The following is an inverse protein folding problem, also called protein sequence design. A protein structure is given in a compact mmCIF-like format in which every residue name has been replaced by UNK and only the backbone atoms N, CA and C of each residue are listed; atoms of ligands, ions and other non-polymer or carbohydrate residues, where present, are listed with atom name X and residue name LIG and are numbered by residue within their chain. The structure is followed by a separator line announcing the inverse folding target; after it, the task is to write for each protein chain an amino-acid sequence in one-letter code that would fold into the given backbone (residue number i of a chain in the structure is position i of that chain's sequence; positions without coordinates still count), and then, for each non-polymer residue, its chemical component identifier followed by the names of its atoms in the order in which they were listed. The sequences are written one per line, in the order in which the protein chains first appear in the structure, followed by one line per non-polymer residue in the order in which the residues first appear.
data_IF_637934787010
#
_entry.id   IF_637934787010
#
_cell.length_a   1.000
_cell.length_b   1.000
_cell.length_c   1.000
_cell.angle_alpha   90.00
_cell.angle_beta   90.00
_cell.angle_gamma   90.00
#
_symmetry.space_group_name_H-M   'P 1'
#
loop_
_entity.id
_entity.type
_entity.pdbx_description
1 polymer ?
#
# COMPACT_ATOMS: atom_id res chain seq x y z
N UNK A 1 56.00 9.83 26.80
CA UNK A 1 54.81 10.16 26.98
C UNK A 1 53.68 9.00 26.02
N UNK A 2 53.27 8.36 26.50
CA UNK A 2 52.75 7.08 25.34
C UNK A 2 51.33 8.31 25.42
N UNK A 3 51.34 8.78 23.91
CA UNK A 3 49.84 9.14 23.57
C UNK A 3 48.21 8.12 23.73
N UNK A 4 47.67 8.46 24.49
CA UNK A 4 46.48 7.31 24.59
C UNK A 4 45.69 7.38 23.11
N UNK A 5 45.22 6.36 22.74
CA UNK A 5 44.62 6.48 21.27
C UNK A 5 43.03 6.31 21.81
N UNK A 6 42.70 7.76 21.16
CA UNK A 6 41.16 7.78 21.71
C UNK A 6 40.23 6.88 20.98
N UNK A 7 39.45 6.13 22.29
CA UNK A 7 38.69 5.21 22.02
C UNK A 7 37.82 5.02 20.74
N UNK A 8 38.23 3.67 20.39
CA UNK A 8 37.06 3.26 19.03
C UNK A 8 35.88 3.22 19.86
N UNK A 9 34.92 4.28 19.39
CA UNK A 9 33.75 4.40 20.04
C UNK A 9 33.10 2.81 18.84
N UNK A 10 32.90 1.47 20.02
CA UNK A 10 32.39 0.62 19.73
C UNK A 10 31.10 0.73 18.99
N UNK A 11 30.64 0.87 17.83
CA UNK A 11 29.44 0.88 17.09
C UNK A 11 28.53 -0.36 17.49
N UNK A 12 28.43 -0.73 18.81
CA UNK A 12 27.19 -0.96 19.17
C UNK A 12 25.90 -1.38 18.18
N UNK A 13 26.11 -2.62 17.57
CA UNK A 13 25.17 -2.66 16.46
C UNK A 13 23.58 -2.65 17.18
N UNK A 14 22.47 -1.52 17.18
CA UNK A 14 21.18 -1.38 17.63
C UNK A 14 20.87 -3.32 16.72
N UNK A 15 20.35 -3.40 18.23
CA UNK A 15 19.44 -5.02 18.68
C UNK A 15 18.41 -5.15 17.42
N UNK A 16 18.59 -5.54 16.55
CA UNK A 16 17.13 -5.15 15.58
C UNK A 16 16.12 -5.96 16.06
N UNK A 17 15.15 -5.13 15.89
CA UNK A 17 13.75 -4.98 17.07
C UNK A 17 12.80 -5.83 16.05
N UNK A 18 12.58 -7.47 16.13
CA UNK A 18 12.01 -8.43 16.04
C UNK A 18 10.48 -8.09 15.95
N UNK A 19 9.78 -7.52 17.09
CA UNK A 19 8.24 -7.02 16.89
C UNK A 19 7.80 -6.56 15.56
N UNK A 20 8.29 -5.38 15.24
CA UNK A 20 7.66 -4.95 14.15
C UNK A 20 7.37 -5.78 13.21
N UNK A 21 8.29 -6.50 12.64
CA UNK A 21 8.09 -7.58 11.34
C UNK A 21 7.38 -8.54 11.92
N UNK A 22 6.93 -9.21 13.06
CA UNK A 22 5.63 -9.63 13.17
C UNK A 22 4.85 -8.91 13.65
N UNK A 23 4.47 -7.80 13.87
CA UNK A 23 3.47 -7.89 14.11
C UNK A 23 3.07 -7.22 12.55
N UNK A 24 3.69 -6.96 11.87
CA UNK A 24 3.03 -6.50 9.86
C UNK A 24 3.26 -7.61 9.12
N UNK A 25 3.79 -8.83 9.60
CA UNK A 25 3.53 -10.16 9.46
C UNK A 25 2.17 -10.80 9.86
N UNK A 26 1.66 -10.98 11.24
CA UNK A 26 0.59 -11.16 11.02
C UNK A 26 -1.16 -10.20 10.94
N UNK A 27 -0.13 -8.51 10.55
CA UNK A 27 -1.53 -8.29 9.75
C UNK A 27 -1.92 -8.48 8.12
N UNK A 28 -0.91 -8.70 7.63
CA UNK A 28 -0.31 -9.23 5.79
C UNK A 28 -1.19 -10.45 6.25
N UNK A 29 -0.78 -11.24 7.05
CA UNK A 29 -1.47 -12.72 6.94
C UNK A 29 -2.58 -12.75 7.20
N UNK A 30 -3.50 -11.92 7.98
CA UNK A 30 -4.77 -12.11 7.73
C UNK A 30 -5.42 -11.05 7.18
N UNK A 31 -5.35 -10.26 6.30
CA UNK A 31 -5.50 -9.32 4.73
C UNK A 31 -5.54 -10.27 3.89
N UNK A 32 -4.44 -11.31 3.80
CA UNK A 32 -4.03 -11.78 2.27
C UNK A 32 -5.67 -12.85 2.03
N UNK A 33 -5.55 -13.34 1.11
CA UNK A 33 -6.91 -14.56 0.66
C UNK A 33 -6.03 -15.94 0.74
N UNK A 34 -6.94 -16.11 1.39
CA UNK A 34 -6.34 -18.02 2.44
C UNK A 34 -7.11 -18.91 1.20
N UNK A 35 -8.47 -18.96 0.62
CA UNK A 35 -8.78 -19.29 -0.38
C UNK A 35 -8.83 -18.59 -1.87
N UNK A 36 -9.22 -19.27 -2.81
CA UNK A 36 -9.58 -18.24 -4.49
C UNK A 36 -11.12 -18.18 -4.44
N UNK A 37 -11.31 -17.12 -4.92
CA UNK A 37 -12.85 -16.51 -4.89
C UNK A 37 -13.66 -16.35 -4.14
N UNK A 38 -12.84 -16.92 -2.88
CA UNK A 38 -14.44 -16.82 -1.60
C UNK A 38 -14.59 -15.45 -1.13
N UNK A 39 -15.47 -15.10 -1.52
CA UNK A 39 -15.66 -13.41 -0.85
C UNK A 39 -16.68 -13.62 0.16
N UNK A 40 -16.61 -12.86 1.68
CA UNK A 40 -17.36 -13.41 2.82
C UNK A 40 -19.02 -12.76 2.42
N UNK A 41 -19.81 -13.48 3.00
CA UNK A 41 -21.15 -13.40 2.51
C UNK A 41 -21.78 -12.71 4.09
N UNK A 42 -21.19 -12.62 5.28
CA UNK A 42 -21.73 -12.96 6.49
C UNK A 42 -21.68 -13.99 7.22
N UNK A 43 -21.52 -15.47 6.59
CA UNK A 43 -21.61 -16.54 7.31
C UNK A 43 -20.62 -16.87 7.98
N UNK A 44 -20.58 -17.42 9.35
CA UNK A 44 -19.57 -18.10 10.19
C UNK A 44 -18.30 -18.79 9.29
N UNK A 45 -17.55 -18.99 8.62
CA UNK A 45 -16.68 -19.23 7.80
C UNK A 45 -15.24 -19.31 9.13
N UNK A 46 -14.80 -20.88 9.43
CA UNK A 46 -13.74 -20.94 10.00
C UNK A 46 -12.41 -20.28 9.49
N UNK A 47 -12.55 -19.69 8.11
CA UNK A 47 -11.40 -18.95 7.21
C UNK A 47 -11.13 -17.15 7.92
N UNK A 48 -12.67 -16.76 7.85
CA UNK A 48 -12.92 -15.48 8.73
C UNK A 48 -12.53 -15.44 10.19
N UNK A 49 -12.75 -16.29 11.19
CA UNK A 49 -12.71 -16.37 12.27
C UNK A 49 -10.92 -16.37 12.31
N UNK A 50 -10.34 -17.62 11.57
CA UNK A 50 -9.33 -17.59 12.13
C UNK A 50 -8.11 -16.47 11.81
N UNK A 51 -8.50 -15.43 10.93
CA UNK A 51 -8.12 -14.11 10.15
C UNK A 51 -8.55 -13.12 11.33
N UNK A 52 -9.48 -13.32 11.67
CA UNK A 52 -9.99 -12.29 12.87
C UNK A 52 -9.25 -13.00 14.17
N UNK A 53 -8.91 -13.95 14.17
CA UNK A 53 -7.67 -14.14 15.72
C UNK A 53 -6.68 -13.98 15.31
N UNK A 54 -5.75 -13.93 14.05
CA UNK A 54 -4.58 -13.40 13.86
C UNK A 54 -4.22 -11.79 13.45
N UNK A 55 -5.33 -11.43 13.36
CA UNK A 55 -5.49 -9.53 12.92
C UNK A 55 -5.71 -9.33 14.71
N UNK A 56 -6.19 -9.69 15.42
CA UNK A 56 -6.17 -9.91 16.92
C UNK A 56 -4.96 -9.88 17.87
N UNK A 57 -4.53 -10.96 16.97
CA UNK A 57 -3.21 -11.03 18.23
C UNK A 57 -2.33 -9.99 17.60
N UNK A 58 -2.37 -9.81 16.13
CA UNK A 58 -1.12 -8.36 15.53
C UNK A 58 -1.70 -7.33 16.74
N UNK A 59 -2.81 -6.87 17.05
CA UNK A 59 -3.56 -5.81 17.71
C UNK A 59 -2.75 -5.86 19.22
N UNK A 60 -2.81 -7.55 19.71
CA UNK A 60 -2.05 -7.27 21.40
C UNK A 60 -1.36 -6.65 21.35
N UNK A 61 -0.24 -7.52 20.16
CA UNK A 61 0.91 -7.48 20.35
C UNK A 61 1.76 -6.10 20.52
N UNK A 62 0.92 -5.76 19.19
CA UNK A 62 1.71 -3.92 19.21
C UNK A 62 0.74 -3.34 20.44
N UNK A 63 0.02 -3.37 21.12
CA UNK A 63 -1.10 -2.81 21.88
C UNK A 63 0.35 -2.95 23.49
N UNK A 64 1.03 -4.45 23.19
CA UNK A 64 1.68 -4.46 24.68
C UNK A 64 3.19 -4.69 24.85
N UNK A 65 3.30 -3.93 23.13
CA UNK A 65 4.93 -4.11 22.31
C UNK A 65 5.08 -2.41 23.01
N UNK A 66 6.19 -2.27 24.06
CA UNK A 66 6.63 -1.24 24.83
C UNK A 66 7.27 0.20 23.58
N UNK A 67 7.00 1.07 23.95
CA UNK A 67 7.67 2.61 23.42
C UNK A 67 8.64 2.79 23.19
N UNK A 68 9.43 2.65 22.08
CA UNK A 68 10.96 2.29 22.33
C UNK A 68 11.08 3.99 21.90
N UNK A 69 10.27 4.96 21.34
CA UNK A 69 10.39 6.13 21.01
C UNK A 69 10.72 7.34 21.86
N UNK A 70 11.38 8.05 22.59
CA UNK A 70 11.10 8.96 24.00
C UNK A 70 10.23 10.19 23.23
N UNK A 71 10.57 10.63 22.27
CA UNK A 71 9.90 11.32 21.56
C UNK A 71 8.49 11.09 21.06
N UNK A 72 7.67 11.58 21.67
CA UNK A 72 5.95 11.29 20.95
C UNK A 72 5.87 12.67 20.20
N UNK A 73 6.02 12.07 19.07
CA UNK A 73 5.34 13.03 17.65
C UNK A 73 3.89 12.84 18.10
N UNK A 74 3.31 14.05 17.95
CA UNK A 74 1.41 14.26 17.80
C UNK A 74 1.15 13.51 16.70
N UNK A 75 0.25 12.49 16.74
CA UNK A 75 -0.43 11.29 15.47
C UNK A 75 -1.50 12.63 15.39
N UNK A 76 -1.88 12.87 14.16
CA UNK A 76 -3.06 13.07 13.68
C UNK A 76 -4.36 12.53 14.15
N UNK A 77 -5.37 13.59 14.39
CA UNK A 77 -6.60 12.98 14.56
C UNK A 77 -7.27 12.69 13.17
N UNK A 78 -6.99 13.27 12.16
CA UNK A 78 -7.92 13.03 10.62
C UNK A 78 -7.78 12.18 10.46
N UNK A 79 -7.14 11.40 10.26
CA UNK A 79 -7.32 10.05 9.14
C UNK A 79 -7.77 8.87 10.16
N UNK A 80 -7.58 8.96 11.43
CA UNK A 80 -8.65 8.27 12.56
C UNK A 80 -9.51 8.66 12.56
N UNK A 81 -10.08 9.83 12.60
CA UNK A 81 -11.73 10.08 12.53
C UNK A 81 -12.21 10.26 10.80
N UNK A 82 -11.89 10.40 10.09
CA UNK A 82 -12.13 9.69 8.63
C UNK A 82 -12.70 8.60 8.42
N UNK A 83 -11.50 7.09 8.79
CA UNK A 83 -11.73 6.09 8.72
C UNK A 83 -12.86 5.61 9.76
N UNK A 84 -13.21 6.29 11.41
CA UNK A 84 -14.07 6.26 11.65
C UNK A 84 -15.26 6.19 11.25
N UNK A 85 -15.19 7.29 10.80
CA UNK A 85 -17.13 8.17 10.37
C UNK A 85 -17.25 7.27 8.93
N UNK A 86 -16.30 6.67 8.18
CA UNK A 86 -16.02 6.03 7.17
C UNK A 86 -17.19 4.35 7.70
N UNK A 87 -16.06 3.54 9.24
CA UNK A 87 -16.86 3.01 9.01
C UNK A 87 -18.43 2.51 9.92
N UNK A 88 -18.94 4.22 10.46
CA UNK A 88 -20.03 4.77 11.01
C UNK A 88 -20.60 4.51 9.95
N UNK A 89 -20.60 5.24 8.78
CA UNK A 89 -21.31 5.23 7.67
C UNK A 89 -21.54 3.92 6.81
N UNK A 90 -20.89 3.41 6.83
CA UNK A 90 -20.92 1.81 6.44
C UNK A 90 -21.93 1.20 7.08
N UNK A 91 -21.91 0.94 8.49
CA UNK A 91 -22.22 0.06 9.12
C UNK A 91 -24.44 0.71 9.16
N UNK A 92 -24.21 1.83 9.33
CA UNK A 92 -25.42 2.44 8.81
C UNK A 92 -26.28 1.99 7.25
N UNK A 93 -25.21 2.18 6.20
CA UNK A 93 -25.80 1.25 5.34
C UNK A 93 -26.10 -0.11 5.04
N UNK A 94 -24.91 -0.59 5.73
CA UNK A 94 -24.93 -2.03 5.83
C UNK A 94 -26.79 -2.65 6.51
N UNK A 95 -26.97 -1.97 7.64
CA UNK A 95 -27.76 -2.13 8.44
C UNK A 95 -29.82 -1.95 7.35
N UNK A 96 -29.36 -0.82 6.50
CA UNK A 96 -30.27 -0.17 5.42
C UNK A 96 -30.77 -1.24 4.64
N UNK A 97 -29.34 -1.79 4.46
CA UNK A 97 -29.31 -2.89 3.08
C UNK A 97 -29.52 -4.11 3.68
N UNK A 98 -29.59 -4.43 4.92
CA UNK A 98 -30.14 -5.96 5.67
C UNK A 98 -28.89 -6.75 5.46
N UNK A 99 -27.78 -5.80 5.39
CA UNK A 99 -26.37 -6.79 5.54
C UNK A 99 -25.83 -6.63 6.51
N UNK A 100 -25.71 -6.14 7.88
CA UNK A 100 -25.46 -5.67 8.69
C UNK A 100 -24.57 -6.10 9.54
N UNK A 101 -24.99 -7.54 9.63
CA UNK A 101 -23.42 -8.71 10.18
C UNK A 101 -22.14 -8.75 8.87
N UNK A 102 -22.27 -8.50 8.16
CA UNK A 102 -21.22 -8.46 6.75
C UNK A 102 -21.02 -7.30 6.91
N UNK A 103 -21.10 -5.74 6.80
CA UNK A 103 -20.57 -4.54 7.12
C UNK A 103 -20.11 -4.47 8.62
N UNK A 104 -20.70 -4.65 9.59
CA UNK A 104 -19.79 -4.85 10.73
C UNK A 104 -19.23 -5.52 11.11
N UNK A 105 -18.69 -6.73 10.88
CA UNK A 105 -17.58 -7.42 10.65
C UNK A 105 -16.45 -6.97 10.03
N UNK A 106 -16.57 -6.58 8.74
CA UNK A 106 -15.34 -5.71 8.14
C UNK A 106 -15.30 -4.26 8.26
N UNK A 107 -16.08 -3.41 8.92
CA UNK A 107 -15.94 -2.33 9.77
C UNK A 107 -15.19 -2.61 11.04
N UNK A 108 -15.68 -3.48 11.98
CA UNK A 108 -14.98 -3.69 13.05
C UNK A 108 -13.23 -4.35 12.79
N UNK A 109 -13.19 -5.01 11.57
CA UNK A 109 -11.75 -5.19 11.38
C UNK A 109 -11.03 -3.87 10.67
N UNK A 110 -11.42 -2.98 9.67
CA UNK A 110 -11.14 -2.10 9.29
C UNK A 110 -10.79 -0.96 10.87
N UNK A 111 -11.22 -1.04 11.58
CA UNK A 111 -11.32 -0.17 12.72
C UNK A 111 -9.88 -0.94 13.58
N UNK A 112 -9.98 -1.85 13.80
CA UNK A 112 -8.92 -2.71 14.16
C UNK A 112 -7.43 -2.21 13.46
N UNK A 113 -7.76 -2.99 12.32
CA UNK A 113 -6.67 -2.59 11.35
C UNK A 113 -6.10 -0.71 11.52
N UNK A 114 -6.80 -0.36 11.99
CA UNK A 114 -6.31 1.22 11.88
C UNK A 114 -6.01 2.02 13.29
N UNK A 115 -6.57 0.74 14.11
CA UNK A 115 -5.74 0.66 15.41
C UNK A 115 -4.56 0.17 15.78
N UNK A 116 -4.09 -1.00 15.20
CA UNK A 116 -2.73 -1.61 14.95
C UNK A 116 -1.66 -0.88 14.59
N UNK A 117 -2.27 -0.43 13.04
CA UNK A 117 -1.16 0.55 12.48
C UNK A 117 -1.05 1.83 13.69
N UNK A 118 -1.90 2.39 13.80
CA UNK A 118 -1.63 3.85 14.66
C UNK A 118 -0.70 3.53 15.96
N UNK A 119 -0.94 2.35 16.74
CA UNK A 119 -0.16 2.07 18.10
C UNK A 119 1.27 1.18 17.13
N UNK A 120 1.27 0.51 15.88
CA UNK A 120 2.92 0.34 15.12
C UNK A 120 3.70 2.37 14.88
N UNK A 121 2.93 2.93 14.51
CA UNK A 121 3.45 4.21 13.95
C UNK A 121 3.64 4.65 15.36
N UNK A 122 3.29 4.73 16.52
CA UNK A 122 3.18 5.40 17.76
C UNK A 122 4.35 4.72 18.41
N UNK A 123 4.53 3.30 18.65
CA UNK A 123 5.76 2.93 19.42
C UNK A 123 7.17 3.35 18.53
N UNK A 124 7.35 2.64 17.45
CA UNK A 124 8.49 2.78 16.37
C UNK A 124 8.65 4.06 16.03
N UNK A 125 10.02 3.91 15.23
CA UNK A 125 10.63 5.62 14.30
C UNK A 125 9.64 5.08 12.89
N UNK A 126 9.54 6.25 12.20
CA UNK A 126 8.64 6.18 11.34
C UNK A 126 9.61 5.32 10.20
N UNK A 127 11.22 5.45 10.31
CA UNK A 127 12.10 4.06 9.24
C UNK A 127 11.95 3.13 10.02
N UNK A 128 11.71 2.80 11.01
CA UNK A 128 11.88 1.15 11.57
C UNK A 128 10.18 0.93 10.96
N UNK A 129 9.31 1.65 10.92
CA UNK A 129 7.99 1.02 10.53
C UNK A 129 7.81 1.04 9.20
N UNK A 130 8.50 1.22 8.41
CA UNK A 130 8.81 1.23 6.53
C UNK A 130 9.55 0.04 6.44
N UNK A 131 10.71 0.19 7.03
CA UNK A 131 11.68 -0.85 6.45
C UNK A 131 11.00 -2.41 7.16
N UNK A 132 10.33 -2.65 8.33
CA UNK A 132 9.65 -3.36 8.77
C UNK A 132 8.75 -3.84 8.12
N UNK A 133 7.38 -2.81 7.67
CA UNK A 133 6.80 -3.38 6.51
C UNK A 133 7.13 -3.50 5.59
N UNK A 134 7.79 -2.94 4.30
CA UNK A 134 8.76 -3.39 3.03
C UNK A 134 9.06 -4.33 3.11
N UNK A 135 9.91 -5.02 4.44
CA UNK A 135 10.79 -6.18 4.42
C UNK A 135 9.49 -7.02 4.79
N UNK A 136 8.73 -6.95 5.56
CA UNK A 136 7.98 -8.31 5.45
C UNK A 136 6.93 -8.51 4.24
N UNK A 137 6.70 -7.19 3.16
CA UNK A 137 5.89 -7.25 2.06
C UNK A 137 7.08 -7.96 1.11
N UNK A 138 7.93 -7.89 1.02
CA UNK A 138 8.76 -8.35 0.08
C UNK A 138 9.16 -9.79 0.41
N UNK A 139 9.29 -10.47 2.04
CA UNK A 139 9.33 -11.59 2.26
C UNK A 139 8.44 -12.37 1.62
N UNK A 140 6.94 -11.69 1.84
CA UNK A 140 5.59 -12.25 1.59
C UNK A 140 5.77 -12.80 -0.33
N UNK A 141 5.88 -11.52 -0.77
CA UNK A 141 5.90 -11.68 -1.70
C UNK A 141 6.95 -12.35 -3.02
N UNK A 142 7.83 -12.74 -2.49
CA UNK A 142 9.24 -13.43 -2.76
C UNK A 142 8.74 -15.11 -2.25
N UNK A 143 8.21 -15.42 -1.46
CA UNK A 143 7.70 -16.46 -0.88
C UNK A 143 6.15 -16.93 -2.30
N UNK A 144 5.98 -16.22 -1.92
CA UNK A 144 4.28 -16.84 -2.90
C UNK A 144 4.77 -16.66 -4.18
N UNK A 145 5.57 -15.44 -4.67
CA UNK A 145 6.10 -15.38 -5.93
C UNK A 145 6.81 -16.89 -6.77
N UNK A 146 7.42 -17.45 -5.34
CA UNK A 146 8.34 -18.88 -5.72
C UNK A 146 7.59 -20.08 -6.10
N UNK A 147 6.66 -20.03 -4.90
CA UNK A 147 6.05 -21.58 -4.92
C UNK A 147 5.01 -21.19 -6.04
N UNK A 148 4.45 -20.16 -6.09
CA UNK A 148 3.43 -19.71 -7.74
C UNK A 148 4.05 -19.93 -8.88
N UNK A 149 5.09 -20.11 -9.64
CA UNK A 149 5.84 -19.98 -10.40
C UNK A 149 5.35 -21.05 -11.32
N UNK A 150 4.98 -21.84 -10.84
CA UNK A 150 4.89 -22.90 -11.41
C UNK A 150 3.39 -22.84 -12.77
N UNK A 151 3.08 -21.59 -12.41
CA UNK A 151 1.72 -20.74 -13.31
C UNK A 151 2.54 -20.34 -14.30
N UNK A 152 3.51 -19.98 -14.28
CA UNK A 152 4.19 -19.33 -15.18
C UNK A 152 5.04 -20.02 -15.95
N UNK A 153 5.36 -21.47 -16.09
CA UNK A 153 6.17 -22.34 -16.74
C UNK A 153 4.48 -23.08 -17.64
N UNK A 154 3.54 -23.34 -16.45
CA UNK A 154 2.08 -22.92 -17.30
C UNK A 154 1.81 -22.12 -18.76
N UNK A 155 2.92 -21.43 -18.95
CA UNK A 155 2.34 -20.40 -19.58
C UNK A 155 1.14 -19.45 -19.25
N UNK A 156 0.67 -19.43 -18.18
CA UNK A 156 0.18 -18.50 -16.83
C UNK A 156 0.49 -17.22 -16.33
N UNK A 157 -0.50 -16.19 -16.31
CA UNK A 157 0.43 -15.15 -15.27
C UNK A 157 1.16 -15.88 -13.99
N UNK A 158 1.67 -15.30 -13.54
CA UNK A 158 2.14 -15.45 -12.26
C UNK A 158 1.12 -14.99 -11.06
N UNK A 159 0.53 -15.76 -10.69
CA UNK A 159 -0.61 -15.95 -9.54
C UNK A 159 0.29 -16.32 -7.72
N UNK A 160 -0.63 -15.91 -6.88
CA UNK A 160 0.23 -17.00 -5.87
C UNK A 160 -0.70 -18.25 -5.66
N UNK A 161 0.11 -19.08 -5.29
CA UNK A 161 -0.08 -20.48 -4.96
C UNK A 161 -0.33 -20.75 -3.57
N UNK A 162 0.31 -20.44 -2.68
CA UNK A 162 0.37 -20.39 -0.92
C UNK A 162 1.09 -19.52 -0.26
N UNK A 163 0.06 -18.02 0.07
CA UNK A 163 -1.69 -18.10 -0.23
C UNK A 163 -1.80 -17.88 -1.50
N UNK A 164 -3.21 -18.22 -1.84
CA UNK A 164 -3.47 -18.18 -3.24
C UNK A 164 -4.29 -16.19 -3.63
N UNK A 165 -2.87 -16.24 -4.04
CA UNK A 165 -3.26 -14.30 -4.35
C UNK A 165 -3.22 -14.28 -5.76
N UNK A 166 -4.11 -13.09 -5.68
CA UNK A 166 -4.31 -13.11 -7.32
C UNK A 166 -3.11 -12.22 -8.30
N UNK A 167 -3.10 -11.90 -9.40
CA UNK A 167 -2.23 -11.26 -9.99
C UNK A 167 -1.85 -9.73 -9.72
N UNK A 168 -2.96 -8.78 -9.62
CA UNK A 168 -2.91 -7.69 -9.18
C UNK A 168 -2.05 -7.59 -7.64
N UNK A 169 -3.03 -8.40 -6.76
CA UNK A 169 -2.43 -8.19 -5.07
C UNK A 169 -1.02 -8.77 -4.87
N UNK A 170 -0.64 -9.92 -5.68
CA UNK A 170 1.05 -10.08 -5.76
C UNK A 170 1.63 -8.89 -6.74
N UNK A 171 1.30 -8.29 -7.30
CA UNK A 171 1.97 -7.27 -8.14
C UNK A 171 2.02 -6.00 -7.25
N UNK A 172 1.33 -5.72 -6.26
CA UNK A 172 1.04 -4.56 -5.20
C UNK A 172 2.78 -5.19 -4.01
N UNK A 173 2.55 -6.42 -3.97
CA UNK A 173 3.44 -6.82 -2.84
C UNK A 173 4.55 -7.31 -3.01
N UNK A 174 5.08 -6.99 -4.67
CA UNK A 174 6.28 -6.83 -5.04
C UNK A 174 6.83 -5.65 -5.24
N UNK A 175 5.48 -4.59 -6.06
CA UNK A 175 5.65 -3.08 -6.61
C UNK A 175 6.20 -2.13 -4.99
N UNK A 176 5.81 -2.31 -4.04
CA UNK A 176 5.92 -1.63 -3.14
C UNK A 176 7.06 -1.59 -1.99
N UNK A 177 7.47 -2.90 -1.84
CA UNK A 177 9.08 -3.06 -1.26
C UNK A 177 10.43 -2.63 -2.51
N UNK A 178 9.54 -2.82 -3.90
CA UNK A 178 10.28 -1.63 -5.16
C UNK A 178 10.72 -1.16 -4.90
N UNK A 179 9.94 0.07 -4.71
CA UNK A 179 9.71 1.41 -4.96
C UNK A 179 10.83 1.63 -3.39
N UNK A 180 10.54 1.13 -2.63
CA UNK A 180 11.34 1.15 -1.34
C UNK A 180 12.90 0.86 -1.63
N UNK A 181 12.99 -0.09 -2.17
CA UNK A 181 14.71 -0.61 -2.53
C UNK A 181 15.42 0.54 -3.44
N UNK A 182 14.19 1.03 -4.15
CA UNK A 182 15.07 1.80 -5.22
C UNK A 182 15.48 3.38 -4.46
N UNK A 183 13.80 3.50 -3.29
CA UNK A 183 14.50 4.59 -2.81
C UNK A 183 15.33 4.73 -2.06
N UNK A 184 16.32 3.46 -1.32
CA UNK A 184 16.85 3.57 -0.49
C UNK A 184 18.68 3.14 -1.56
N UNK A 185 18.33 2.94 -2.13
CA UNK A 185 19.81 2.56 -3.52
C UNK A 185 19.99 4.13 -3.73
N UNK A 186 19.10 4.73 -4.60
CA UNK A 186 19.33 5.83 -5.31
C UNK A 186 19.46 7.34 -3.76
N UNK A 187 18.73 7.49 -3.36
CA UNK A 187 18.37 8.50 -2.41
C UNK A 187 19.40 8.49 -0.86
N UNK A 188 19.54 7.01 -0.72
CA UNK A 188 20.69 6.77 0.82
C UNK A 188 22.06 6.56 0.52
N UNK A 189 21.91 6.23 -0.49
CA UNK A 189 23.14 5.84 -1.36
C UNK A 189 23.66 4.03 -0.81
N UNK A 190 22.59 3.19 0.04
CA UNK A 190 23.07 1.97 0.80
C UNK A 190 23.30 0.68 -0.16
N UNK A 191 24.44 -0.25 0.28
CA UNK A 191 24.46 -1.44 -0.48
C UNK A 191 24.16 -1.87 -1.46
N UNK A 192 24.48 -1.38 -2.42
CA UNK A 192 24.01 -1.87 -4.11
C UNK A 192 23.66 -3.29 -4.34
N UNK A 193 24.85 -4.03 -3.37
CA UNK A 193 25.42 -5.44 -4.07
C UNK A 193 23.97 -6.46 -3.71
N UNK A 194 23.76 -6.08 -2.52
CA UNK A 194 22.56 -7.05 -2.22
C UNK A 194 20.65 -6.50 -2.32
N UNK A 195 20.77 -5.07 -2.60
CA UNK A 195 19.66 -4.50 -2.91
C UNK A 195 19.34 -4.86 -4.15
N UNK A 196 19.91 -4.44 -5.32
CA UNK A 196 20.09 -4.16 -6.55
C UNK A 196 19.43 -5.72 -7.43
N UNK A 197 19.92 -6.92 -7.22
CA UNK A 197 19.30 -8.28 -7.03
C UNK A 197 18.02 -8.44 -6.48
N UNK A 198 17.78 -7.82 -5.47
CA UNK A 198 15.90 -8.12 -4.63
C UNK A 198 15.37 -7.22 -5.70
N UNK A 199 15.80 -5.86 -5.90
CA UNK A 199 14.76 -4.81 -6.84
C UNK A 199 14.43 -5.81 -8.21
N UNK A 200 15.17 -6.15 -8.91
CA UNK A 200 15.54 -7.44 -9.99
C UNK A 200 14.72 -8.03 -9.76
N UNK A 201 14.47 -8.75 -8.81
CA UNK A 201 13.81 -10.13 -8.68
C UNK A 201 12.51 -9.30 -8.61
N UNK A 202 12.02 -8.90 -7.80
CA UNK A 202 10.76 -7.96 -7.06
C UNK A 202 10.22 -7.32 -8.57
N UNK A 203 10.92 -6.34 -9.49
CA UNK A 203 10.72 -5.89 -10.56
C UNK A 203 9.62 -7.36 -11.41
N UNK A 204 11.14 -8.54 -11.80
CA UNK A 204 10.58 -9.39 -12.74
C UNK A 204 9.21 -10.13 -12.12
N UNK A 205 8.87 -10.12 -10.87
CA UNK A 205 7.83 -10.64 -10.18
C UNK A 205 6.70 -10.50 -11.02
N UNK A 206 6.90 -8.63 -10.38
CA UNK A 206 5.64 -7.65 -11.16
C UNK A 206 5.53 -7.83 -12.29
N UNK A 207 6.63 -7.98 -13.43
CA UNK A 207 6.31 -8.30 -14.69
C UNK A 207 5.16 -9.65 -14.90
N UNK A 208 5.93 -10.73 -14.74
CA UNK A 208 5.24 -12.14 -14.81
C UNK A 208 3.65 -12.17 -14.48
N UNK A 209 3.34 -11.18 -13.38
CA UNK A 209 2.17 -11.01 -13.20
C UNK A 209 0.86 -10.85 -14.31
N UNK A 210 1.61 -9.71 -15.17
CA UNK A 210 1.00 -9.11 -16.23
C UNK A 210 0.17 -7.81 -15.69
N UNK A 211 0.49 -7.95 -14.52
CA UNK A 211 -0.46 -6.80 -13.90
C UNK A 211 -0.53 -5.37 -14.56
N UNK A 212 -0.66 -4.50 -15.48
CA UNK A 212 -0.41 -3.40 -16.44
C UNK A 212 -0.36 -2.15 -15.66
N UNK A 213 -1.52 -2.40 -14.78
CA UNK A 213 -1.31 -0.74 -14.15
C UNK A 213 -0.68 -0.60 -12.96
N UNK A 214 0.23 -2.19 -12.27
CA UNK A 214 0.85 -2.47 -11.46
C UNK A 214 2.44 -2.11 -11.93
N UNK A 215 2.35 -2.68 -13.13
CA UNK A 215 3.69 -1.73 -13.84
C UNK A 215 3.87 -0.67 -14.17
N UNK A 216 2.50 -0.18 -14.95
CA UNK A 216 2.89 1.24 -15.35
C UNK A 216 2.68 1.91 -13.95
N UNK A 217 2.28 2.05 -13.07
CA UNK A 217 2.48 2.65 -11.69
C UNK A 217 3.68 2.40 -11.03
N UNK A 218 4.18 0.81 -11.10
CA UNK A 218 5.71 1.65 -10.44
C UNK A 218 6.92 2.05 -11.37
N UNK A 219 7.03 1.65 -13.05
CA UNK A 219 7.59 2.57 -13.53
C UNK A 219 7.60 4.02 -13.17
N UNK A 220 5.99 4.68 -12.94
CA UNK A 220 6.20 6.10 -12.32
C UNK A 220 6.38 6.30 -10.98
N UNK A 221 6.45 5.42 -10.35
CA UNK A 221 6.98 5.54 -8.77
C UNK A 221 8.35 5.43 -8.55
N UNK A 222 9.18 4.48 -9.48
CA UNK A 222 10.80 4.72 -9.49
C UNK A 222 11.23 5.92 -10.46
N UNK A 223 10.77 6.07 -11.46
CA UNK A 223 11.07 7.73 -12.10
C UNK A 223 11.08 8.84 -10.83
N UNK A 224 10.09 8.95 -10.00
CA UNK A 224 9.76 9.91 -9.30
C UNK A 224 10.66 9.87 -7.96
N UNK A 225 10.53 8.59 -7.83
CA UNK A 225 12.10 8.51 -6.87
C UNK A 225 13.33 8.87 -7.52
N UNK A 226 13.85 8.60 -8.70
CA UNK A 226 14.90 9.00 -9.29
C UNK A 226 14.98 10.73 -8.93
N UNK A 227 13.68 11.34 -9.68
CA UNK A 227 13.64 13.33 -9.63
C UNK A 227 13.49 13.45 -8.52
N UNK A 228 13.24 12.75 -6.89
CA UNK A 228 13.38 13.30 -6.09
C UNK A 228 15.80 13.22 -5.25
N UNK A 229 15.48 12.29 -5.81
CA UNK A 229 17.30 12.05 -5.80
C UNK A 229 18.28 13.34 -6.03
N UNK A 230 17.65 14.27 -6.66
CA UNK A 230 18.64 15.74 -6.78
C UNK A 230 19.86 15.22 -7.43
N UNK A 231 20.06 14.37 -7.24
CA UNK A 231 21.59 14.11 -8.02
C UNK A 231 21.36 12.54 -9.10
N UNK A 232 20.47 12.60 -10.30
CA UNK A 232 20.70 11.80 -11.23
C UNK A 232 22.04 11.48 -11.74
N UNK A 233 22.98 11.11 -10.58
CA UNK A 233 24.19 10.51 -11.48
C UNK A 233 24.44 10.07 -12.42
N UNK A 234 24.72 10.40 -13.63
CA UNK A 234 25.17 10.06 -15.22
C UNK A 234 25.17 8.19 -15.08
N UNK A 235 25.91 7.67 -13.84
CA UNK A 235 25.40 6.11 -14.07
C UNK A 235 24.26 5.83 -13.66
N UNK A 236 23.38 6.34 -13.10
CA UNK A 236 22.20 5.88 -12.66
C UNK A 236 21.01 6.41 -14.18
N UNK A 237 21.21 7.17 -15.00
CA UNK A 237 21.05 7.68 -16.01
C UNK A 237 21.35 6.52 -17.33
N UNK A 238 22.44 6.05 -17.33
CA UNK A 238 23.16 5.19 -18.00
C UNK A 238 22.57 3.73 -17.91
N UNK A 239 22.30 3.34 -16.20
CA UNK A 239 22.08 2.20 -15.84
C UNK A 239 20.37 2.09 -16.38
N UNK A 240 19.61 3.02 -16.45
CA UNK A 240 18.39 2.68 -16.62
C UNK A 240 17.98 2.83 -18.65
N UNK A 241 18.73 3.71 -19.06
CA UNK A 241 19.04 3.90 -20.78
C UNK A 241 19.55 2.53 -21.05
N UNK A 242 20.69 1.87 -20.31
CA UNK A 242 21.31 0.49 -20.20
C UNK A 242 19.93 -0.48 -20.45
N UNK A 243 19.04 -0.18 -19.38
CA UNK A 243 18.18 -1.08 -19.11
C UNK A 243 16.62 -1.21 -19.91
N UNK A 244 16.60 -0.03 -20.87
CA UNK A 244 15.71 -0.32 -21.80
C UNK A 244 16.13 -1.08 -22.94
N UNK A 245 17.02 -1.43 -23.43
CA UNK A 245 17.12 -1.99 -24.94
C UNK A 245 16.95 -3.73 -24.23
N UNK A 246 17.48 -3.97 -22.84
CA UNK A 246 17.21 -5.09 -22.47
C UNK A 246 15.83 -5.60 -21.58
N UNK A 247 15.14 -4.60 -21.77
CA UNK A 247 13.28 -4.60 -21.74
C UNK A 247 12.79 -4.45 -23.02
N UNK A 248 13.09 -4.07 -23.96
CA UNK A 248 12.34 -3.76 -25.41
C UNK A 248 12.99 -4.95 -25.74
N UNK A 249 14.33 -5.86 -25.64
CA UNK A 249 14.64 -7.12 -25.77
C UNK A 249 13.85 -8.57 -25.31
N UNK A 250 13.53 -8.18 -23.99
CA UNK A 250 12.70 -9.21 -23.24
C UNK A 250 11.26 -8.77 -23.68
N UNK A 251 10.32 -7.39 -24.19
CA UNK A 251 9.45 -7.06 -24.83
C UNK A 251 9.41 -7.93 -26.15
N UNK A 252 10.12 -8.00 -27.23
CA UNK A 252 9.96 -8.39 -28.72
C UNK A 252 10.42 -9.84 -28.45
N UNK A 253 11.19 -10.47 -27.55
CA UNK A 253 11.66 -11.91 -27.78
C UNK A 253 10.96 -12.77 -26.92
N UNK A 254 10.04 -12.42 -26.22
CA UNK A 254 8.32 -13.11 -25.26
C UNK A 254 7.70 -12.91 -26.23
N UNK A 255 6.82 -13.79 -26.59
CA UNK A 255 5.38 -13.44 -27.02
C UNK A 255 4.60 -13.38 -25.51
N UNK A 256 5.39 -12.47 -24.60
CA UNK A 256 4.47 -11.93 -23.37
C UNK A 256 3.98 -10.65 -23.55
N UNK A 257 4.68 -10.05 -25.18
CA UNK A 257 3.50 -8.28 -25.11
C UNK A 257 2.48 -9.11 -25.70
N UNK A 258 2.40 -10.53 -26.98
CA UNK A 258 1.13 -10.77 -27.35
C UNK A 258 0.32 -11.11 -26.28
N UNK A 259 0.50 -11.69 -25.26
CA UNK A 259 -0.27 -12.52 -23.86
C UNK A 259 -0.35 -11.53 -22.92
N UNK A 260 0.38 -9.93 -22.80
CA UNK A 260 0.18 -9.04 -22.04
C UNK A 260 -0.61 -8.38 -22.75
N UNK A 261 -1.12 -8.14 -24.49
CA UNK A 261 -1.83 -7.75 -25.07
C UNK A 261 -2.91 -8.33 -25.15
N UNK A 262 -3.14 -9.82 -25.90
CA UNK A 262 -3.98 -10.57 -25.53
C UNK A 262 -4.20 -11.69 -24.63
N UNK A 263 -4.90 -11.44 -23.89
CA UNK A 263 -5.76 -12.11 -22.94
C UNK A 263 -5.93 -13.61 -23.69
N UNK A 264 -5.32 -14.92 -22.78
CA UNK A 264 -5.49 -16.19 -23.50
C UNK A 264 -6.94 -16.05 -23.62
N UNK A 265 -7.65 -16.32 -24.90
CA UNK A 265 -9.18 -16.50 -25.11
C UNK A 265 -9.82 -15.23 -25.25
N UNK A 266 -9.33 -14.17 -25.37
CA UNK A 266 -9.74 -12.83 -25.67
C UNK A 266 -10.15 -12.13 -26.81
N UNK A 267 -11.11 -12.45 -27.36
CA UNK A 267 -11.38 -11.46 -28.74
C UNK A 267 -11.08 -10.31 -28.61
N UNK A 268 -10.98 -9.67 -29.55
CA UNK A 268 -10.98 -8.15 -29.70
C UNK A 268 -12.11 -8.03 -29.06
N UNK A 269 -13.03 -7.77 -29.02
CA UNK A 269 -14.20 -7.42 -28.18
C UNK A 269 -13.64 -7.63 -26.48
N UNK A 270 -13.15 -8.47 -26.10
CA UNK A 270 -12.20 -8.30 -24.83
C UNK A 270 -11.15 -7.32 -24.52
N UNK A 271 -10.31 -7.06 -25.51
CA UNK A 271 -9.34 -5.67 -25.68
C UNK A 271 -10.08 -4.41 -25.33
N UNK A 272 -10.88 -4.53 -26.05
CA UNK A 272 -12.07 -3.14 -25.75
C UNK A 272 -12.74 -3.20 -24.04
N UNK A 273 -12.88 -4.67 -23.87
CA UNK A 273 -13.71 -4.90 -22.60
C UNK A 273 -12.74 -4.70 -20.78
N UNK A 274 -12.52 -3.33 -21.17
CA UNK A 274 -12.77 -3.29 -20.02
C UNK A 274 -14.17 -3.28 -19.53
N UNK A 275 -15.29 -4.07 -20.50
CA UNK A 275 -16.56 -3.94 -20.54
C UNK A 275 -17.17 -4.80 -19.11
N UNK A 276 -16.35 -5.98 -18.61
CA UNK A 276 -17.11 -5.94 -17.08
C UNK A 276 -16.93 -5.09 -16.12
N UNK A 277 -15.94 -4.41 -16.06
CA UNK A 277 -15.61 -4.02 -14.88
C UNK A 277 -16.44 -2.22 -15.31
N UNK A 278 -16.88 -1.46 -16.51
CA UNK A 278 -17.55 -0.59 -16.99
C UNK A 278 -18.69 -1.00 -16.85
N UNK A 279 -19.20 -2.14 -16.69
CA UNK A 279 -20.94 -3.34 -16.59
C UNK A 279 -20.87 -2.64 -15.03
N UNK A 280 -19.96 -3.01 -14.21
CA UNK A 280 -20.13 -3.18 -12.90
C UNK A 280 -20.02 -1.72 -12.02
N UNK A 281 -19.24 -0.99 -12.98
CA UNK A 281 -19.43 1.05 -12.62
C UNK A 281 -20.59 1.47 -12.87
N UNK A 282 -21.09 1.29 -14.03
CA UNK A 282 -22.31 1.39 -14.65
C UNK A 282 -23.57 1.40 -13.74
N UNK A 283 -23.74 0.09 -13.68
CA UNK A 283 -24.92 -0.39 -12.16
C UNK A 283 -24.59 0.61 -10.76
N UNK A 284 -23.62 0.54 -10.17
CA UNK A 284 -23.28 1.43 -9.20
C UNK A 284 -23.40 2.54 -9.58
N UNK A 285 -22.89 3.05 -10.43
CA UNK A 285 -23.40 5.12 -11.28
C UNK A 285 -24.85 5.17 -11.34
N UNK A 286 -25.11 4.37 -11.99
CA UNK A 286 -26.55 4.06 -12.29
C UNK A 286 -27.67 4.08 -11.10
N UNK A 287 -27.61 3.85 -9.80
CA UNK A 287 -27.83 4.28 -8.46
C UNK A 287 -28.74 5.62 -8.32
N UNK A 288 -30.14 5.38 -7.94
CA UNK A 288 -31.09 6.85 -8.22
C UNK A 288 -30.23 7.80 -7.06
N UNK A 289 -30.67 8.66 -7.54
CA UNK A 289 -30.07 9.96 -6.69
C UNK A 289 -30.66 10.12 -5.59
N UNK A 290 -32.17 9.48 -5.74
CA UNK A 290 -33.22 9.88 -4.51
C UNK A 290 -33.33 8.53 -3.55
N UNK A 291 -32.33 7.57 -3.75
CA UNK A 291 -31.92 6.20 -2.85
C UNK A 291 -30.99 6.77 -1.94
N UNK A 292 -31.93 6.26 -0.68
CA UNK A 292 -30.71 6.39 0.34
C UNK A 292 -29.13 5.42 0.26
N UNK A 293 -29.33 4.37 -0.65
CA UNK A 293 -27.77 3.52 -1.03
C UNK A 293 -27.21 4.25 -2.08
N UNK A 294 -27.36 5.46 -2.74
CA UNK A 294 -26.37 6.56 -3.21
C UNK A 294 -25.92 6.83 -2.13
N UNK A 295 -26.42 7.68 -1.16
CA UNK A 295 -25.78 8.67 -0.01
C UNK A 295 -24.98 7.78 0.97
N UNK A 296 -25.21 7.23 1.54
CA UNK A 296 -24.63 5.93 2.38
C UNK A 296 -24.21 4.75 2.03
N UNK A 297 -24.45 4.65 0.84
CA UNK A 297 -24.43 3.09 0.57
C UNK A 297 -24.78 1.49 0.76
N UNK A 298 -24.19 1.09 0.65
CA UNK A 298 -25.14 -0.84 1.10
C UNK A 298 -24.13 -1.65 2.05
N UNK A 299 -23.38 -0.99 2.93
CA UNK A 299 -22.18 -1.37 3.36
C UNK A 299 -20.70 -2.02 2.95
N UNK A 300 -19.82 -2.00 4.04
CA UNK A 300 -18.78 -2.26 3.50
C UNK A 300 -18.65 -4.10 2.83
N UNK A 301 -19.39 -4.97 3.01
CA UNK A 301 -19.82 -6.07 2.77
C UNK A 301 -19.95 -6.33 1.38
N UNK A 302 -20.84 -5.01 0.66
CA UNK A 302 -20.72 -5.50 -0.56
C UNK A 302 -19.11 -5.46 -1.62
N UNK A 303 -19.33 -6.25 -1.74
CA UNK A 303 -17.90 -6.86 -2.53
C UNK A 303 -18.28 -7.27 -4.34
N UNK A 304 -19.24 -6.99 -4.71
CA UNK A 304 -19.90 -7.80 -6.14
C UNK A 304 -20.87 -7.01 -6.33
N UNK A 305 -21.72 -6.55 -7.64
CA UNK A 305 -22.77 -5.84 -8.42
C UNK A 305 -23.39 -6.79 -9.40
N UNK A 306 -24.43 -6.79 -9.24
CA UNK A 306 -25.27 -8.03 -10.11
C UNK A 306 -25.53 -7.46 -11.65
N UNK A 307 -24.87 -7.92 -12.68
CA UNK A 307 -24.86 -7.27 -13.99
C UNK A 307 -25.63 -8.30 -15.21
N UNK A 308 -26.92 -7.55 -15.52
CA UNK A 308 -27.09 -8.30 -16.49
C UNK A 308 -26.65 -8.17 -17.66
N UNK A 309 -26.90 -9.26 -18.42
CA UNK A 309 -26.72 -9.71 -19.81
C UNK A 309 -24.93 -9.99 -20.12
N UNK A 310 -24.19 -10.26 -18.89
CA UNK A 310 -22.64 -11.02 -19.15
C UNK A 310 -22.87 -12.14 -18.81
N UNK A 311 -21.78 -12.99 -18.84
CA UNK A 311 -21.70 -14.59 -18.61
C UNK A 311 -21.64 -14.57 -17.11
N UNK A 312 -21.10 -13.80 -16.26
CA UNK A 312 -21.65 -14.44 -14.80
C UNK A 312 -22.00 -13.21 -14.07
N UNK A 313 -23.55 -13.34 -13.60
CA UNK A 313 -24.26 -12.53 -13.15
C UNK A 313 -23.67 -11.37 -12.37
N UNK A 314 -22.29 -11.59 -11.20
CA UNK A 314 -21.78 -10.90 -10.27
C UNK A 314 -20.73 -10.96 -10.78
N UNK A 315 -20.53 -9.34 -10.37
CA UNK A 315 -19.24 -8.47 -11.30
C UNK A 315 -18.03 -8.00 -9.70
N UNK A 316 -17.36 -7.91 -9.49
CA UNK A 316 -16.39 -7.77 -8.58
C UNK A 316 -16.32 -6.12 -8.70
N UNK A 317 -16.56 -5.12 -7.97
CA UNK A 317 -16.12 -3.96 -7.90
C UNK A 317 -14.51 -3.66 -8.02
N UNK A 318 -13.95 -3.40 -9.14
CA UNK A 318 -12.47 -3.40 -9.41
C UNK A 318 -12.38 -1.55 -9.25
N UNK A 319 -12.10 -0.80 -8.17
CA UNK A 319 -11.71 0.48 -8.23
C UNK A 319 -11.85 0.97 -6.76
N UNK A 320 -11.03 1.67 -5.83
CA UNK A 320 -11.09 2.23 -4.73
C UNK A 320 -12.24 3.18 -4.55
N UNK A 321 -12.99 4.19 -5.80
CA UNK A 321 -13.70 4.79 -5.66
C UNK A 321 -15.13 4.72 -6.18
N UNK A 322 -15.12 3.86 -7.33
CA UNK A 322 -16.17 2.89 -7.25
C UNK A 322 -16.94 2.22 -6.10
N UNK A 323 -16.10 1.40 -5.77
CA UNK A 323 -16.64 0.49 -4.35
C UNK A 323 -16.58 1.38 -2.90
N UNK A 324 -15.86 2.61 -2.96
CA UNK A 324 -16.44 4.01 -1.74
C UNK A 324 -17.84 4.10 -2.19
N UNK A 325 -18.09 4.39 -3.16
CA UNK A 325 -19.44 4.59 -3.76
C UNK A 325 -20.60 3.81 -4.14
N UNK A 326 -20.48 2.42 -3.73
CA UNK A 326 -20.92 1.24 -3.80
C UNK A 326 -21.56 0.97 -2.11
N UNK A 327 -20.05 1.02 -1.29
CA UNK A 327 -20.10 0.55 -0.20
C UNK A 327 -21.06 1.76 0.69
N UNK A 328 -20.37 2.66 0.99
CA UNK A 328 -20.60 4.06 1.89
C UNK A 328 -20.98 5.06 1.14
N UNK A 329 -21.51 5.07 -0.33
CA UNK A 329 -22.16 5.77 -1.01
C UNK A 329 -20.93 7.53 -1.09
N UNK A 330 -22.08 8.28 -0.98
CA UNK A 330 -21.34 9.64 -1.63
C UNK A 330 -20.24 10.32 -0.63
N UNK A 331 -20.73 10.25 0.77
CA UNK A 331 -20.33 10.42 1.83
C UNK A 331 -19.12 9.58 1.85
N UNK A 332 -18.89 8.22 1.69
CA UNK A 332 -17.70 7.70 1.63
C UNK A 332 -16.77 8.10 0.75
N UNK A 333 -17.07 8.89 -0.51
CA UNK A 333 -16.38 8.97 -1.91
C UNK A 333 -15.67 10.33 -1.11
N UNK A 334 -16.64 11.17 -0.91
CA UNK A 334 -16.37 12.49 -0.08
C UNK A 334 -14.79 12.13 1.14
N UNK A 335 -15.26 11.29 2.24
CA UNK A 335 -14.68 11.00 2.99
C UNK A 335 -13.25 10.54 2.48
N UNK A 336 -13.17 9.38 1.29
CA UNK A 336 -12.23 8.91 1.15
C UNK A 336 -11.47 9.95 0.41
N UNK A 337 -11.68 11.14 -0.61
CA UNK A 337 -10.97 11.89 -1.51
C UNK A 337 -10.58 12.73 -0.37
N UNK A 338 -11.02 13.33 0.94
CA UNK A 338 -10.94 13.76 2.05
C UNK A 338 -9.15 13.43 2.86
N UNK A 339 -9.41 12.51 2.55
CA UNK A 339 -8.01 11.79 3.64
C UNK A 339 -7.13 11.30 2.44
N UNK A 340 -7.64 11.05 1.00
CA UNK A 340 -6.26 11.36 -0.07
C UNK A 340 -6.16 12.65 -0.35
N UNK A 341 -6.60 13.78 -0.45
CA UNK A 341 -5.85 14.96 -0.20
C UNK A 341 -5.21 15.32 0.86
N UNK A 342 -5.84 14.87 1.83
CA UNK A 342 -5.00 15.36 2.71
C UNK A 342 -3.68 14.71 2.93
N UNK A 343 -3.74 13.66 2.66
CA UNK A 343 -2.52 12.59 2.68
C UNK A 343 -1.47 13.25 1.96
N UNK A 344 -1.84 13.34 0.23
CA UNK A 344 -1.08 14.08 -0.69
C UNK A 344 -0.63 15.83 -0.16
N UNK A 345 -1.51 16.45 0.35
CA UNK A 345 -0.95 17.98 0.88
C UNK A 345 0.21 17.67 2.33
N UNK A 346 -0.18 16.75 3.16
CA UNK A 346 0.95 16.37 4.24
C UNK A 346 2.20 15.91 3.45
N UNK A 347 2.46 15.07 2.66
CA UNK A 347 3.14 14.61 1.43
C UNK A 347 4.51 15.27 0.82
N UNK A 348 3.55 16.49 0.63
CA UNK A 348 4.24 17.80 -0.11
C UNK A 348 4.93 18.53 0.66
N UNK A 349 4.13 18.72 2.02
CA UNK A 349 4.51 19.38 3.37
C UNK A 349 5.73 18.64 4.00
N UNK A 350 5.55 17.09 4.18
CA UNK A 350 6.91 16.24 4.87
C UNK A 350 8.41 16.60 4.17
N UNK A 351 9.10 16.89 5.06
CA UNK A 351 9.88 17.48 4.52
C UNK A 351 11.44 16.34 4.41
N UNK A 352 11.66 15.11 5.40
CA UNK A 352 11.96 13.97 5.89
C UNK A 352 11.70 12.76 4.81
N UNK A 353 10.38 12.52 4.54
CA UNK A 353 9.57 11.66 3.98
C UNK A 353 9.23 11.64 2.81
N UNK A 354 9.17 12.67 2.37
CA UNK A 354 8.72 13.33 0.77
C UNK A 354 9.21 12.32 -0.27
N UNK A 355 10.31 12.42 -0.35
CA UNK A 355 11.43 11.81 -1.40
C UNK A 355 11.04 10.13 -1.40
N UNK A 356 10.53 9.65 -0.29
CA UNK A 356 9.79 8.08 -0.69
C UNK A 356 7.94 8.23 -0.69
N UNK A 357 8.22 8.73 0.10
CA UNK A 357 6.03 8.62 0.66
C UNK A 357 5.48 9.62 -0.80
N UNK A 358 6.01 10.43 -1.93
CA UNK A 358 4.94 11.03 -2.67
C UNK A 358 5.47 9.83 -3.45
N UNK A 359 6.61 9.51 -4.24
CA UNK A 359 6.67 8.00 -5.21
C UNK A 359 5.62 6.72 -4.92
N UNK A 360 5.11 6.54 -3.64
CA UNK A 360 4.48 5.52 -2.97
C UNK A 360 3.18 6.05 -2.89
N UNK A 361 2.72 7.35 -2.83
CA UNK A 361 1.47 7.63 -2.90
C UNK A 361 0.96 7.46 -4.33
N UNK A 362 1.87 8.12 -5.32
CA UNK A 362 1.49 8.31 -6.53
C UNK A 362 1.14 6.68 -7.52
N UNK A 363 2.15 5.50 -6.74
CA UNK A 363 1.81 4.42 -7.41
C UNK A 363 0.73 3.72 -6.48
N UNK A 364 -0.07 4.51 -5.30
CA UNK A 364 -0.86 3.85 -4.69
C UNK A 364 -2.22 4.39 -5.46
N UNK A 365 -2.30 5.68 -5.41
CA UNK A 365 -3.19 6.65 -6.20
C UNK A 365 -3.65 6.03 -8.02
N UNK A 366 -2.62 5.62 -8.79
CA UNK A 366 -2.99 5.38 -10.22
C UNK A 366 -3.43 3.73 -9.77
N UNK A 367 -2.97 3.00 -8.72
CA UNK A 367 -3.76 2.37 -8.73
C UNK A 367 -5.36 1.90 -8.43
N UNK A 368 -5.25 2.73 -7.35
CA UNK A 368 -6.87 3.10 -7.21
C UNK A 368 -7.82 3.33 -7.77
N UNK A 369 -7.73 3.93 -8.65
CA UNK A 369 -8.93 3.98 -10.23
C UNK A 369 -9.20 2.60 -10.68
N UNK A 370 -8.26 1.39 -10.77
CA UNK A 370 -8.31 0.25 -11.30
C UNK A 370 -8.36 -0.86 -10.19
N UNK A 371 -7.92 -0.70 -9.03
CA UNK A 371 -8.22 -1.46 -7.32
C UNK A 371 -8.56 -0.86 -6.61
N UNK A 372 -9.54 -1.86 -5.70
CA UNK A 372 -10.00 -1.80 -4.57
C UNK A 372 -9.18 -1.49 -4.02
N UNK A 373 -9.18 -0.64 -2.81
CA UNK A 373 -8.38 -0.89 -1.14
C UNK A 373 -8.30 0.01 -0.56
N UNK A 374 -8.27 1.45 -0.87
CA UNK A 374 -7.68 2.53 -0.38
C UNK A 374 -8.23 2.64 1.14
N UNK A 375 -9.78 2.27 1.33
CA UNK A 375 -10.28 2.33 2.69
C UNK A 375 -11.39 0.91 2.77
N UNK A 376 -10.49 -0.03 2.63
CA UNK A 376 -11.22 -1.17 2.86
C UNK A 376 -9.99 -2.43 3.70
N UNK A 377 -10.27 -3.41 3.99
CA UNK A 377 -9.63 -4.45 4.80
C UNK A 377 -8.72 -5.20 3.76
N UNK A 378 -7.35 -4.35 3.69
CA UNK A 378 -6.50 -4.98 2.55
C UNK A 378 -5.27 -4.67 2.65
N UNK A 379 -4.10 -5.15 1.99
CA UNK A 379 -3.04 -4.62 1.93
C UNK A 379 -2.86 -3.25 1.38
N UNK A 380 -3.66 -2.34 0.35
CA UNK A 380 -3.06 -1.34 -0.13
C UNK A 380 -3.92 -0.57 1.28
N UNK A 381 -4.81 -0.73 1.70
CA UNK A 381 -5.11 0.44 2.99
C UNK A 381 -4.01 0.49 3.92
N UNK A 382 -3.39 -0.91 4.45
CA UNK A 382 -2.60 -0.99 5.16
C UNK A 382 -1.17 -0.06 4.58
N UNK A 383 -0.81 0.03 3.78
CA UNK A 383 0.39 0.54 2.95
C UNK A 383 0.26 2.17 2.95
N UNK A 384 -1.40 2.44 2.35
CA UNK A 384 -1.76 3.96 2.41
C UNK A 384 -2.02 4.84 3.59
N UNK A 385 -2.40 4.07 4.74
CA UNK A 385 -2.86 4.55 5.91
C UNK A 385 -1.53 4.56 6.70
N UNK A 386 -0.38 3.73 6.61
CA UNK A 386 0.76 3.92 7.40
C UNK A 386 1.53 5.10 6.73
N UNK A 387 1.48 5.67 5.41
CA UNK A 387 2.17 6.51 5.38
C UNK A 387 1.06 7.84 5.24
N UNK A 388 -0.11 7.38 5.23
CA UNK A 388 -0.73 8.70 5.56
C UNK A 388 -0.62 9.44 6.99
N UNK A 389 -0.79 8.49 8.08
CA UNK A 389 0.02 8.66 9.28
C UNK A 389 1.30 9.71 9.59
N UNK A 390 2.20 8.83 8.74
CA UNK A 390 3.60 8.87 9.27
C UNK A 390 3.97 10.33 8.12
N UNK A 391 3.08 10.97 7.20
CA UNK A 391 3.37 12.10 6.20
C UNK A 391 2.58 13.44 7.37
N UNK A 392 1.78 13.46 7.73
CA UNK A 392 0.96 13.69 8.42
C UNK A 392 1.74 14.20 9.81
N UNK A 393 2.43 13.34 10.48
CA UNK A 393 3.12 13.56 11.49
C UNK A 393 4.50 14.13 11.16
N UNK A 394 4.97 13.56 10.23
CA UNK A 394 6.74 14.48 9.73
C UNK A 394 6.25 15.81 9.09
N UNK A 395 4.77 16.25 8.50
CA UNK A 395 4.51 17.60 8.06
C UNK A 395 4.27 18.37 9.46
N UNK A 396 4.01 17.79 10.62
CA UNK A 396 3.58 18.55 12.16
C UNK A 396 4.93 18.93 12.71
N UNK A 397 5.86 18.18 12.98
CA UNK A 397 7.03 18.13 13.39
C UNK A 397 7.84 19.70 12.26
N UNK A 398 7.72 19.62 11.13
CA UNK A 398 8.22 20.41 10.78
C UNK A 398 7.63 21.89 10.71
N UNK A 399 6.49 21.78 10.76
CA UNK A 399 5.44 23.05 11.25
C UNK A 399 5.78 23.51 12.94
N UNK A 400 6.43 22.97 13.46
CA UNK A 400 6.71 23.49 15.37
C UNK A 400 7.77 24.44 15.45
N UNK A 401 7.24 25.34 15.99
CA UNK A 401 8.14 26.78 16.46
C UNK A 401 9.54 26.19 16.39
N UNK A 402 9.81 25.50 17.73
CA UNK A 402 11.34 24.60 17.91
C UNK A 402 12.17 24.38 16.51
N UNK A 403 11.17 23.71 15.62
CA UNK A 403 12.56 23.11 14.35
C UNK A 403 12.12 24.69 13.57
N UNK A 404 11.77 25.72 13.46
CA UNK A 404 12.01 26.79 12.81
C UNK A 404 13.26 27.30 13.47
N UNK A 405 13.14 27.84 15.21
CA UNK A 405 14.32 27.57 15.77
C UNK A 405 15.55 27.22 15.40
N UNK A 406 15.67 26.17 15.43
CA UNK A 406 16.91 25.16 14.63
C UNK A 406 17.17 25.33 13.30
N UNK A 407 16.69 25.83 12.47
CA UNK A 407 16.91 26.22 11.24
C UNK A 407 17.21 27.20 10.96
N UNK A 408 16.78 28.52 11.47
CA UNK A 408 17.83 30.10 11.38
C UNK A 408 19.67 29.80 11.97
N UNK A 409 20.05 30.50 11.00
CA UNK A 409 21.42 30.75 11.07
C UNK A 409 21.75 31.56 12.04
N UNK A 410 22.11 30.67 13.48
CA UNK A 410 22.51 31.67 14.30
C UNK A 410 23.01 33.50 14.00
N UNK A 411 22.62 34.46 14.03
CA UNK A 411 23.02 35.45 14.42
C UNK A 411 24.49 35.85 15.14
N UNK A 412 24.91 36.20 13.89
CA UNK A 412 26.45 36.66 13.95
C UNK A 412 26.65 36.82 15.35
N UNK A 413 28.07 36.00 16.00
CA UNK A 413 28.32 36.10 17.15
C UNK A 413 29.54 37.18 17.12
N UNK A 414 29.04 38.88 17.84
CA UNK A 414 29.45 39.41 17.83
C UNK A 414 30.47 39.29 19.03
N UNK A 415 32.27 39.16 18.36
CA UNK A 415 33.15 39.33 18.89
C UNK A 415 32.66 40.48 19.78
N UNK A 416 33.24 40.09 21.54
CA UNK A 416 33.41 41.56 22.23
C UNK A 416 34.62 42.15 21.81
N UNK A 417 34.42 43.61 21.73
CA UNK A 417 35.88 44.27 21.64
C UNK A 417 36.74 44.07 22.03
N UNK A 418 38.30 43.98 21.65
CA UNK A 418 39.39 43.71 22.52
C UNK A 418 39.93 44.98 23.28
#
# INVERSE_FOLDING_TARGET
MRGGDPARVATTGRPVVIAPYLIWFLVLASLISWRRDVFFSGSLDPVVVAKAIVGGVAFLLALFTPARTSVRAPIGAAGIVIVFFYAATSLAGGYAAENTISAAVIAARLLLLSATIVLVVRHYTARAVLRSLLATMAVIATATSVIGFGSVLGGSRLTGSLPPLNPNDLALLCAVPAIGLAYEMLVEWRHWTFRLPMLAILVLFVWFTGSRTGLLALVIGILLVLFHSGRARIRTIICLIAAIPIVFAMLAFTDTLTKIVHRDGATQADLLTLTARTSAWQSVLNIRVESWQRWIGSGLGLRQVSVTGQYWDQQVIDSSWISSLAQVGIVGVILLAALTVLTVMWSLRARRLRAFTTPLLVFLLIRSFLESGLLDVNVTFVVFFTVALLVEMDARIGASPQARAFSEPMPPQIDPPR
#
